data_IF_028558347306
#
_entry.id   IF_028558347306
#
_cell.length_a   1.000
_cell.length_b   1.000
_cell.length_c   1.000
_cell.angle_alpha   90.00
_cell.angle_beta   90.00
_cell.angle_gamma   90.00
#
_symmetry.space_group_name_H-M   'P 1'
#
loop_
_entity.id
_entity.type
_entity.pdbx_description
1 polymer ?
#
# COMPACT_ATOMS: atom_id res chain seq x y z
N UNK A 1 -9.35 33.79 -24.00
CA UNK A 1 -8.48 32.67 -24.27
C UNK A 1 -9.37 31.39 -24.58
N UNK A 2 -8.55 31.14 -25.74
CA UNK A 2 -9.46 29.48 -25.92
C UNK A 2 -8.71 28.60 -25.20
N UNK A 3 -9.77 28.17 -24.45
CA UNK A 3 -8.97 26.96 -23.31
C UNK A 3 -9.05 25.75 -25.15
N UNK A 4 -7.50 25.39 -25.63
CA UNK A 4 -8.42 23.82 -26.21
C UNK A 4 -8.42 22.79 -25.29
N UNK A 5 -9.52 21.97 -25.57
CA UNK A 5 -9.72 20.82 -24.82
C UNK A 5 -8.29 19.69 -24.59
N UNK A 6 -8.39 19.28 -23.26
CA UNK A 6 -6.62 18.53 -23.61
C UNK A 6 -7.87 17.22 -24.00
N UNK A 7 -6.75 16.75 -24.93
CA UNK A 7 -7.27 15.45 -25.20
C UNK A 7 -7.36 13.91 -24.01
N UNK A 8 -8.26 12.99 -24.50
CA UNK A 8 -7.75 12.12 -23.75
C UNK A 8 -6.73 11.58 -23.34
N UNK A 9 -6.52 11.14 -24.06
CA UNK A 9 -4.78 10.63 -24.24
C UNK A 9 -3.56 11.78 -23.72
N UNK A 10 -4.12 12.86 -24.15
CA UNK A 10 -3.37 14.01 -23.43
C UNK A 10 -3.24 13.58 -21.73
N UNK A 11 -4.79 13.46 -21.02
CA UNK A 11 -4.89 13.23 -19.80
C UNK A 11 -3.94 11.99 -19.08
N UNK A 12 -4.24 11.08 -19.98
CA UNK A 12 -3.61 9.77 -19.94
C UNK A 12 -2.06 9.58 -19.55
N UNK A 13 -1.48 10.11 -20.53
CA UNK A 13 -0.60 10.77 -20.62
C UNK A 13 0.10 10.98 -18.98
N UNK A 14 -0.73 12.47 -19.00
CA UNK A 14 -0.17 13.42 -17.59
C UNK A 14 -0.23 12.49 -16.47
N UNK A 15 -1.77 10.95 -16.52
CA UNK A 15 -1.63 10.62 -14.90
C UNK A 15 -0.65 9.69 -14.63
N UNK A 16 -0.24 8.47 -16.42
CA UNK A 16 0.96 7.68 -16.20
C UNK A 16 1.88 8.31 -15.87
N UNK A 17 2.46 9.44 -16.27
CA UNK A 17 3.56 10.34 -15.54
C UNK A 17 3.66 10.64 -14.02
N UNK A 18 2.77 11.12 -13.69
CA UNK A 18 2.05 11.58 -12.40
C UNK A 18 2.44 10.03 -11.05
N UNK A 19 2.08 8.71 -11.90
CA UNK A 19 1.92 7.62 -11.29
C UNK A 19 3.53 6.97 -10.69
N UNK A 20 4.20 6.87 -12.09
CA UNK A 20 5.51 6.72 -12.17
C UNK A 20 6.80 7.97 -11.16
N UNK A 21 6.28 8.96 -11.25
CA UNK A 21 7.08 9.75 -10.74
C UNK A 21 6.73 9.28 -9.02
N UNK A 22 5.63 9.43 -8.28
CA UNK A 22 5.06 8.83 -7.36
C UNK A 22 5.86 7.29 -6.73
N UNK A 23 5.97 6.54 -7.63
CA UNK A 23 6.61 5.36 -7.50
C UNK A 23 8.26 5.11 -7.17
N UNK A 24 8.71 6.49 -8.19
CA UNK A 24 10.49 6.53 -8.18
C UNK A 24 10.34 7.26 -6.98
N UNK A 25 9.63 8.13 -6.08
CA UNK A 25 9.81 8.94 -4.95
C UNK A 25 9.16 7.62 -4.27
N UNK A 26 8.54 7.22 -3.97
CA UNK A 26 8.19 5.81 -2.82
C UNK A 26 9.85 5.06 -2.70
N UNK A 27 10.32 4.46 -3.91
CA UNK A 27 11.35 3.86 -4.30
C UNK A 27 12.73 4.44 -3.53
N UNK A 28 12.85 5.61 -3.73
CA UNK A 28 13.67 6.64 -3.60
C UNK A 28 13.79 6.80 -2.06
N UNK A 29 12.39 7.07 -1.55
CA UNK A 29 12.77 6.85 -0.12
C UNK A 29 13.07 5.83 0.54
N UNK A 30 13.02 4.35 0.12
CA UNK A 30 13.01 3.18 0.59
C UNK A 30 13.86 2.83 0.16
N UNK A 31 14.83 3.52 -0.30
CA UNK A 31 15.78 2.93 -0.78
C UNK A 31 17.18 3.74 0.10
N UNK A 32 16.59 4.77 0.57
CA UNK A 32 17.04 5.51 1.63
C UNK A 32 17.30 5.05 3.15
N UNK A 33 16.43 4.34 3.66
CA UNK A 33 16.13 3.73 4.47
C UNK A 33 18.00 3.00 5.25
N UNK A 34 18.46 3.09 6.61
CA UNK A 34 19.26 2.98 7.39
C UNK A 34 19.42 1.56 7.43
N UNK A 35 18.90 0.54 7.24
CA UNK A 35 18.26 -0.65 7.12
C UNK A 35 17.71 -1.05 5.92
N UNK A 36 17.50 -2.58 5.65
CA UNK A 36 16.87 -2.99 4.74
C UNK A 36 15.29 -3.34 5.01
N UNK A 37 14.09 -2.53 4.22
CA UNK A 37 13.06 -2.65 4.43
C UNK A 37 11.74 -4.05 4.01
N UNK A 38 12.94 -4.73 3.22
CA UNK A 38 11.61 -6.35 2.47
C UNK A 38 11.92 -6.97 3.14
N UNK A 39 12.27 -7.35 4.61
CA UNK A 39 11.20 -8.05 5.39
C UNK A 39 9.50 -7.31 6.10
N UNK A 40 9.73 -6.03 6.16
CA UNK A 40 8.52 -5.03 6.34
C UNK A 40 7.60 -5.67 5.29
N UNK A 41 8.58 -5.52 3.68
CA UNK A 41 6.93 -5.66 2.49
C UNK A 41 6.52 -6.15 2.59
N UNK A 42 7.57 -7.75 2.56
CA UNK A 42 7.11 -9.38 2.40
C UNK A 42 5.87 -9.63 3.20
N UNK A 43 6.27 -9.25 4.63
CA UNK A 43 5.23 -9.32 5.72
C UNK A 43 3.59 -8.72 5.37
N UNK A 44 3.91 -7.32 4.81
CA UNK A 44 2.65 -6.78 4.56
C UNK A 44 1.92 -7.31 3.35
N UNK A 45 2.90 -7.65 2.52
CA UNK A 45 2.26 -8.51 0.90
C UNK A 45 1.60 -10.00 1.31
N UNK A 46 2.38 -10.41 1.78
CA UNK A 46 1.95 -11.84 2.75
C UNK A 46 0.53 -11.53 3.42
N UNK A 47 -0.21 -10.84 3.90
CA UNK A 47 -0.84 -10.69 4.83
C UNK A 47 -1.95 -10.02 4.04
N UNK A 48 -1.89 -9.05 3.10
CA UNK A 48 -2.63 -8.59 1.79
C UNK A 48 -3.08 -9.50 1.24
N UNK A 49 -2.47 -10.10 0.57
CA UNK A 49 -2.85 -11.34 -0.70
C UNK A 49 -3.39 -12.59 0.27
N UNK A 50 -3.54 -12.82 1.71
CA UNK A 50 -4.13 -13.36 2.39
C UNK A 50 -5.29 -13.09 2.78
N UNK A 51 -5.54 -11.20 2.80
CA UNK A 51 -6.59 -10.83 2.87
C UNK A 51 -7.77 -10.67 1.84
N UNK A 52 -7.27 -10.70 0.63
CA UNK A 52 -7.15 -9.98 -0.79
C UNK A 52 -9.25 -9.48 -0.36
N UNK A 53 -9.36 -8.19 -0.42
CA UNK A 53 -10.77 -7.67 0.31
C UNK A 53 -11.33 -7.39 -1.23
N UNK A 54 -10.94 -7.48 -2.20
CA UNK A 54 -11.44 -7.36 -3.31
C UNK A 54 -11.39 -8.77 -4.38
N UNK A 55 -10.87 -9.92 -4.40
CA UNK A 55 -11.09 -10.50 -4.75
C UNK A 55 -9.90 -10.69 -5.70
N UNK A 56 -8.68 -10.29 -5.82
CA UNK A 56 -8.24 -10.08 -7.40
C UNK A 56 -7.29 -10.92 -7.57
N UNK A 57 -6.94 -12.25 -6.40
CA UNK A 57 -5.91 -13.10 -6.62
C UNK A 57 -6.53 -14.56 -7.09
N UNK A 58 -7.38 -14.30 -8.54
CA UNK A 58 -7.89 -15.42 -8.56
C UNK A 58 -6.77 -16.28 -9.63
N UNK A 59 -6.93 -17.61 -10.39
CA UNK A 59 -5.67 -18.70 -11.05
C UNK A 59 -5.10 -17.65 -12.02
N UNK A 60 -5.47 -16.13 -12.80
CA UNK A 60 -5.06 -15.50 -13.74
C UNK A 60 -4.90 -14.13 -13.09
N UNK A 61 -4.43 -13.80 -11.42
CA UNK A 61 -3.64 -12.58 -10.70
C UNK A 61 -2.49 -12.65 -11.68
N UNK A 62 -2.33 -11.64 -11.93
CA UNK A 62 -0.95 -11.11 -11.74
C UNK A 62 0.29 -10.85 -10.79
N UNK A 63 1.20 -10.92 -10.95
CA UNK A 63 1.69 -11.73 -9.37
C UNK A 63 2.17 -9.82 -8.90
N UNK A 64 1.98 -8.75 -9.19
CA UNK A 64 1.92 -7.46 -8.94
C UNK A 64 0.99 -7.32 -8.29
N UNK A 65 -0.40 -7.49 -7.78
CA UNK A 65 -1.56 -7.48 -7.54
C UNK A 65 -0.99 -6.79 -6.15
N UNK A 66 -1.87 -5.73 -5.26
CA UNK A 66 -1.35 -4.95 -4.18
C UNK A 66 -0.39 -4.47 -4.08
N UNK A 67 0.62 -4.62 -5.03
CA UNK A 67 2.31 -4.24 -4.92
C UNK A 67 2.28 -2.43 -4.45
N UNK A 68 1.53 -1.93 -4.71
CA UNK A 68 1.25 -0.63 -4.74
C UNK A 68 0.91 -0.63 -3.13
N UNK A 69 -0.02 -0.71 -2.89
CA UNK A 69 -0.91 -0.63 -1.41
C UNK A 69 0.54 -1.11 -0.60
N UNK A 70 1.05 -1.76 -0.36
CA UNK A 70 1.88 -2.86 -0.01
C UNK A 70 3.36 -1.77 0.28
N UNK A 71 3.57 -1.27 -0.59
CA UNK A 71 4.60 0.04 -0.56
C UNK A 71 4.42 0.94 0.27
N UNK A 72 2.86 1.58 0.04
CA UNK A 72 2.76 2.56 0.49
C UNK A 72 2.76 2.31 2.29
N UNK A 73 1.81 1.09 2.64
CA UNK A 73 2.21 0.65 3.57
C UNK A 73 3.28 0.49 4.24
N UNK A 74 3.98 0.20 3.57
CA UNK A 74 5.96 -0.13 4.25
C UNK A 74 5.61 1.08 4.25
N UNK A 75 5.95 2.05 3.41
CA UNK A 75 6.61 3.35 4.02
C UNK A 75 6.06 4.04 5.31
N UNK A 76 4.36 3.74 5.03
CA UNK A 76 4.01 3.94 6.47
C UNK A 76 4.62 3.23 8.10
N UNK A 77 4.72 2.09 7.84
CA UNK A 77 5.32 1.82 9.18
C UNK A 77 6.61 1.97 9.23
N UNK A 78 7.36 2.17 7.91
CA UNK A 78 8.66 2.35 8.55
C UNK A 78 8.88 4.02 9.15
N UNK A 79 7.81 5.01 8.99
CA UNK A 79 7.73 5.97 9.62
C UNK A 79 7.22 5.98 11.16
N UNK A 80 6.87 5.10 11.48
CA UNK A 80 5.91 5.13 12.36
C UNK A 80 6.67 3.45 13.46
N UNK A 81 7.58 2.87 13.28
CA UNK A 81 8.27 2.03 13.83
C UNK A 81 8.36 1.73 15.20
N UNK A 82 8.47 2.90 15.74
CA UNK A 82 8.49 3.41 17.41
C UNK A 82 7.01 3.43 17.93
N UNK A 83 6.50 3.57 17.17
CA UNK A 83 4.89 4.14 18.05
C UNK A 83 3.58 3.55 17.37
N UNK A 84 4.43 2.56 16.04
CA UNK A 84 3.23 1.33 15.07
C UNK A 84 2.19 0.77 16.35
N UNK A 85 0.81 0.64 16.13
CA UNK A 85 -0.01 0.27 16.67
C UNK A 85 -1.17 0.18 15.78
N UNK A 86 -1.56 -1.51 16.22
CA UNK A 86 -3.01 -1.64 15.30
C UNK A 86 -4.08 -0.84 14.73
N UNK A 87 -4.70 0.11 15.62
CA UNK A 87 -5.77 1.01 15.33
C UNK A 87 -5.39 2.27 14.29
N UNK A 88 -4.26 2.98 14.35
CA UNK A 88 -3.30 4.09 13.21
C UNK A 88 -3.48 2.95 12.46
N UNK A 89 -2.67 1.85 12.29
CA UNK A 89 -2.33 1.40 10.76
C UNK A 89 -3.83 0.80 10.16
N UNK A 90 -5.18 0.51 10.94
CA UNK A 90 -6.45 0.43 10.50
C UNK A 90 -6.32 1.39 9.50
N UNK A 91 -6.67 2.81 10.23
CA UNK A 91 -6.89 3.75 9.88
C UNK A 91 -6.40 3.83 8.40
N UNK A 92 -5.08 3.59 8.41
CA UNK A 92 -4.34 3.73 7.01
C UNK A 92 -5.04 2.92 6.20
N UNK A 93 -4.39 1.61 6.04
CA UNK A 93 -4.88 0.17 5.81
C UNK A 93 -6.84 0.98 4.73
N UNK A 94 -7.45 1.69 6.28
CA UNK A 94 -8.84 1.71 5.16
C UNK A 94 -8.65 2.89 4.45
N UNK A 95 -8.07 3.74 4.93
CA UNK A 95 -8.26 5.39 3.65
C UNK A 95 -7.10 4.61 2.40
N UNK A 96 -6.39 3.99 2.49
CA UNK A 96 -5.40 3.83 1.03
C UNK A 96 -6.16 2.80 0.42
N UNK A 97 -6.71 2.05 0.96
CA UNK A 97 -7.80 0.94 -0.46
C UNK A 97 -9.21 1.45 -0.58
N UNK A 98 -9.72 2.35 0.28
CA UNK A 98 -10.57 3.31 -0.44
C UNK A 98 -9.93 3.71 -1.24
N UNK A 99 -8.89 4.66 -1.58
CA UNK A 99 -8.42 5.28 -2.17
C UNK A 99 -7.79 4.62 -3.88
N UNK A 100 -7.13 3.37 -3.52
CA UNK A 100 -6.93 2.43 -4.46
C UNK A 100 -8.59 2.02 -5.06
N UNK A 101 -9.31 1.65 -4.65
CA UNK A 101 -10.61 0.23 -5.03
C UNK A 101 -11.68 1.75 -4.75
N UNK A 102 -12.30 2.35 -4.21
CA UNK A 102 -13.11 3.08 -4.33
C UNK A 102 -14.41 2.24 -3.51
N UNK A 103 -15.61 2.48 -4.45
CA UNK A 103 -16.50 2.12 -3.79
C UNK A 103 -16.81 0.23 -4.18
N UNK A 104 -15.44 -0.75 -4.63
CA UNK A 104 -14.99 -1.70 -4.79
C UNK A 104 -14.87 -2.59 -3.29
N UNK A 105 -14.16 -1.82 -2.55
CA UNK A 105 -13.84 -1.92 -1.16
C UNK A 105 -14.44 -1.25 -0.40
N UNK A 106 -15.33 -2.38 0.37
CA UNK A 106 -16.94 -2.39 1.58
C UNK A 106 -16.54 -3.32 2.67
N UNK A 107 -14.68 -3.50 2.66
CA UNK A 107 -14.49 -4.41 4.07
C UNK A 107 -13.88 -3.56 5.19
N UNK A 108 -14.49 -3.12 6.16
CA UNK A 108 -14.02 -2.06 7.13
C UNK A 108 -13.86 -3.23 8.58
N UNK A 109 -14.26 -4.34 8.62
CA UNK A 109 -14.38 -5.07 9.68
C UNK A 109 -13.04 -6.00 9.87
N UNK A 110 -12.91 -6.66 8.75
CA UNK A 110 -11.41 -7.26 8.74
C UNK A 110 -10.46 -6.93 8.50
N UNK A 111 -10.32 -5.60 8.11
CA UNK A 111 -9.19 -4.50 8.27
C UNK A 111 -8.33 -4.53 9.10
N UNK A 112 -9.02 -4.75 10.76
CA UNK A 112 -8.60 -4.28 11.55
C UNK A 112 -8.08 -5.74 12.46
N UNK A 113 -8.46 -6.80 11.89
CA UNK A 113 -7.74 -7.75 12.21
C UNK A 113 -6.48 -8.11 11.44
N UNK A 114 -6.27 -7.53 9.66
CA UNK A 114 -5.22 -7.08 8.96
C UNK A 114 -4.18 -6.82 10.00
N UNK A 115 -4.52 -5.22 9.85
CA UNK A 115 -3.73 -4.27 10.66
C UNK A 115 -2.88 -4.84 12.17
N UNK A 116 -3.53 -5.91 13.02
CA UNK A 116 -3.66 -6.21 14.18
C UNK A 116 -2.74 -7.71 13.95
N UNK A 117 -2.67 -8.41 12.75
CA UNK A 117 -1.83 -9.48 12.04
C UNK A 117 -0.49 -8.62 11.77
N UNK A 118 -0.51 -8.08 10.56
CA UNK A 118 0.65 -6.75 10.80
C UNK A 118 1.82 -6.81 12.12
N UNK A 119 0.86 -5.89 13.07
CA UNK A 119 1.79 -5.13 14.15
C UNK A 119 2.14 -6.68 14.73
N UNK A 120 1.56 -7.54 15.16
CA UNK A 120 1.82 -9.06 15.67
C UNK A 120 2.83 -9.70 15.19
N UNK A 121 3.16 -10.02 13.86
CA UNK A 121 4.14 -10.45 12.88
C UNK A 121 5.36 -9.49 12.80
N UNK A 122 5.70 -8.25 12.81
CA UNK A 122 6.60 -7.48 12.82
C UNK A 122 7.04 -7.91 14.19
N UNK A 123 6.45 -8.06 15.67
CA UNK A 123 6.80 -7.55 16.62
C UNK A 123 7.73 -9.22 17.17
N UNK A 124 6.28 -10.21 16.71
CA UNK A 124 7.15 -11.79 16.35
C UNK A 124 9.10 -11.75 16.02
N UNK A 125 9.32 -11.10 14.84
CA UNK A 125 10.16 -11.17 13.73
C UNK A 125 11.24 -9.95 14.52
N UNK A 126 11.25 -9.40 15.83
CA UNK A 126 11.96 -8.32 16.46
C UNK A 126 12.41 -7.26 15.48
N UNK A 127 11.41 -6.59 14.57
CA UNK A 127 11.23 -5.46 13.73
C UNK A 127 10.82 -4.74 13.83
N UNK A 128 9.69 -4.70 15.37
CA UNK A 128 9.66 -3.69 16.18
C UNK A 128 9.88 -4.28 17.45
N UNK A 129 10.11 -2.82 18.50
CA UNK A 129 10.24 -2.90 19.48
C UNK A 129 9.68 -3.25 20.49
#
# INVERSE_FOLDING_TARGET
>A
MKFRAVSEQTKMNYMMWSIRREIIKENAYLNSLPYDPTPIMEIVKQLLDAWDPIGLLDMNALDDEYDGETRTLTIYITKHLLDLDAHNLNKEINKLFRTSFGEEYQDQDTSVEVAAAIVHTLRTNQILA
#
